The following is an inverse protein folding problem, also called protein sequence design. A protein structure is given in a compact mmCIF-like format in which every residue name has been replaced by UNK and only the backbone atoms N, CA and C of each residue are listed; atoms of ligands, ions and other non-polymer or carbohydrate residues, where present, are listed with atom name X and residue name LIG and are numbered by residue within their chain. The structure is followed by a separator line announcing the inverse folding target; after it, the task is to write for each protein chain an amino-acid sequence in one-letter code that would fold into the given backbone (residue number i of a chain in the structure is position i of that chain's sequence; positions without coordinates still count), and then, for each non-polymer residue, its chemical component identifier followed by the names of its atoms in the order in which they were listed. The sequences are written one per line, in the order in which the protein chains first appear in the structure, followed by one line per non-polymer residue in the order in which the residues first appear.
data_IF_371219120057
#
_entry.id   IF_371219120057
#
_cell.length_a   1.000
_cell.length_b   1.000
_cell.length_c   1.000
_cell.angle_alpha   90.00
_cell.angle_beta   90.00
_cell.angle_gamma   90.00
#
_symmetry.space_group_name_H-M   'P 1'
#
loop_
_entity.id
_entity.type
_entity.pdbx_description
1 polymer ?
#
# COMPACT_ATOMS: atom_id res chain seq x y z
N UNK A 1 -6.26 15.52 17.40
CA UNK A 1 -6.40 16.43 16.34
C UNK A 1 -7.17 15.75 15.27
N UNK A 2 -7.84 16.67 14.73
CA UNK A 2 -8.68 15.98 13.43
C UNK A 2 -7.63 15.65 11.82
N UNK A 3 -8.12 13.93 11.47
CA UNK A 3 -7.48 13.30 10.50
C UNK A 3 -7.60 13.96 9.12
N UNK A 4 -6.81 14.26 8.39
CA UNK A 4 -7.18 14.78 7.05
C UNK A 4 -7.26 12.97 6.18
N UNK A 5 -8.13 12.33 5.85
CA UNK A 5 -8.48 11.21 5.39
C UNK A 5 -8.01 10.94 3.96
N UNK A 6 -8.08 12.32 3.03
CA UNK A 6 -7.53 12.50 1.97
C UNK A 6 -5.83 11.82 1.59
N UNK A 7 -5.30 12.54 2.80
CA UNK A 7 -4.31 12.47 2.69
C UNK A 7 -3.48 11.37 3.55
N UNK A 8 -4.55 10.41 3.66
CA UNK A 8 -4.44 8.86 4.42
C UNK A 8 -4.15 8.81 5.97
N UNK A 9 -4.65 10.08 6.45
CA UNK A 9 -4.54 10.25 8.03
C UNK A 9 -5.71 9.20 8.69
N UNK A 10 -5.18 8.92 9.87
CA UNK A 10 -6.30 8.00 10.65
C UNK A 10 -6.61 8.75 11.84
N UNK A 11 -7.49 8.24 12.41
CA UNK A 11 -8.13 8.47 14.13
C UNK A 11 -8.57 7.10 14.33
N UNK A 12 -8.01 6.45 15.24
CA UNK A 12 -8.78 5.02 15.97
C UNK A 12 -8.90 5.65 17.30
N UNK A 13 -10.48 5.29 17.96
CA UNK A 13 -10.69 5.81 18.97
C UNK A 13 -10.78 3.95 19.89
N UNK A 14 -10.20 4.08 21.16
CA UNK A 14 -11.25 2.98 21.87
C UNK A 14 -11.11 3.47 23.29
N UNK A 15 -12.40 3.31 23.62
CA UNK A 15 -12.74 3.86 25.04
C UNK A 15 -12.62 5.45 25.30
N UNK A 16 -11.25 5.85 26.03
CA UNK A 16 -11.09 7.27 26.23
C UNK A 16 -9.74 7.62 25.71
N UNK A 17 -9.01 6.63 25.09
CA UNK A 17 -7.91 6.77 24.56
C UNK A 17 -7.70 7.18 22.81
N UNK A 18 -7.45 8.18 22.31
CA UNK A 18 -7.47 8.32 20.61
C UNK A 18 -5.81 8.00 20.14
N UNK A 19 -5.80 7.02 19.18
CA UNK A 19 -4.51 6.50 18.51
C UNK A 19 -4.73 7.64 16.72
N UNK A 20 -3.87 8.31 16.70
CA UNK A 20 -3.66 9.12 15.56
C UNK A 20 -2.60 8.52 14.55
N UNK A 21 -2.55 8.24 13.30
CA UNK A 21 -2.37 7.29 12.61
C UNK A 21 -1.70 8.88 11.24
N UNK A 22 -0.09 8.74 10.99
CA UNK A 22 0.12 9.93 10.03
C UNK A 22 0.91 8.94 9.05
N UNK A 23 0.52 8.41 7.82
CA UNK A 23 1.58 7.72 7.13
C UNK A 23 2.66 8.80 6.55
N UNK A 24 3.99 9.81 7.46
CA UNK A 24 4.09 10.51 6.86
C UNK A 24 5.42 10.14 6.06
N UNK A 25 6.16 10.46 5.32
CA UNK A 25 7.87 10.73 5.16
C UNK A 25 8.62 9.94 5.95
N UNK A 26 8.65 10.58 7.04
CA UNK A 26 9.24 10.32 7.83
C UNK A 26 8.89 9.17 9.02
N UNK A 27 7.31 8.78 9.09
CA UNK A 27 7.16 7.55 9.15
C UNK A 27 7.36 6.37 8.44
N UNK A 28 6.92 6.51 6.89
CA UNK A 28 7.90 5.46 6.10
C UNK A 28 9.03 5.24 6.41
N UNK A 29 9.76 5.90 6.74
CA UNK A 29 11.76 6.05 7.07
C UNK A 29 11.55 5.27 7.92
N UNK A 30 10.95 5.23 9.24
CA UNK A 30 11.20 4.35 10.36
C UNK A 30 10.92 2.94 10.43
N UNK A 31 10.41 2.18 9.37
CA UNK A 31 9.60 1.34 8.70
C UNK A 31 11.22 0.39 9.22
N UNK A 32 12.48 1.30 8.05
CA UNK A 32 13.28 0.19 7.99
C UNK A 32 14.37 0.82 6.63
N UNK A 33 14.87 0.10 5.82
CA UNK A 33 15.87 0.62 4.96
C UNK A 33 15.02 0.67 3.84
N UNK A 34 15.62 1.19 2.73
CA UNK A 34 14.56 1.57 1.81
C UNK A 34 13.82 0.43 0.48
N UNK A 35 15.02 -0.80 0.85
CA UNK A 35 14.70 -2.13 0.16
C UNK A 35 13.64 -3.26 1.35
N UNK A 36 13.67 -2.73 2.42
CA UNK A 36 12.86 -3.45 3.92
C UNK A 36 11.50 -2.51 4.07
N UNK A 37 11.54 -1.24 3.33
CA UNK A 37 10.03 -0.74 3.27
C UNK A 37 9.10 -1.32 1.83
N UNK A 38 10.29 -1.23 0.65
CA UNK A 38 9.08 -2.05 -0.51
C UNK A 38 8.81 -3.24 0.19
N UNK A 39 9.80 -4.50 1.01
CA UNK A 39 9.57 -5.43 0.91
C UNK A 39 8.08 -5.69 1.93
N UNK A 40 8.28 -4.55 2.95
CA UNK A 40 7.08 -4.12 3.95
C UNK A 40 5.58 -4.24 3.11
N UNK A 41 5.41 -3.19 1.82
CA UNK A 41 4.82 -3.17 1.02
C UNK A 41 4.07 -4.30 0.39
N UNK A 42 5.12 -5.33 -0.13
CA UNK A 42 5.05 -6.22 -0.66
C UNK A 42 4.24 -7.54 0.38
N UNK A 43 4.62 -7.80 1.76
CA UNK A 43 3.92 -8.58 2.41
C UNK A 43 2.73 -7.96 2.92
N UNK A 44 2.65 -6.84 2.76
CA UNK A 44 1.23 -6.25 3.36
C UNK A 44 0.15 -6.95 2.37
N UNK A 45 0.54 -6.22 0.83
CA UNK A 45 -0.44 -6.27 -0.56
C UNK A 45 -0.45 -7.71 -1.10
N UNK A 46 0.63 -8.45 -0.88
CA UNK A 46 0.89 -9.84 -1.71
C UNK A 46 -0.23 -10.78 -1.21
N UNK A 47 -1.12 -11.24 -2.45
CA UNK A 47 -2.47 -12.48 -1.72
C UNK A 47 -1.90 -13.69 -1.98
N UNK A 48 -0.75 -13.90 -1.23
CA UNK A 48 -0.33 -15.08 -1.81
C UNK A 48 -1.58 -16.44 -1.23
N UNK A 49 -2.18 -15.73 -0.23
CA UNK A 49 -3.90 -16.56 -0.11
C UNK A 49 -4.45 -17.06 -0.95
N UNK A 50 -4.68 -16.25 -1.81
CA UNK A 50 -5.83 -16.47 -2.81
C UNK A 50 -5.26 -17.09 -3.90
N UNK A 51 -4.45 -16.76 -4.40
CA UNK A 51 -3.03 -17.45 -5.47
C UNK A 51 -3.45 -18.64 -5.12
N UNK A 52 -2.71 -19.45 -3.47
CA UNK A 52 -2.49 -20.82 -3.23
C UNK A 52 -4.36 -21.33 -3.10
N UNK A 53 -5.43 -20.36 -2.81
CA UNK A 53 -6.92 -20.79 -2.85
C UNK A 53 -7.35 -21.67 -4.34
N UNK A 54 -7.11 -20.21 -5.24
CA UNK A 54 -7.18 -20.80 -6.70
C UNK A 54 -6.57 -21.86 -6.98
N UNK A 55 -4.82 -22.05 -6.58
CA UNK A 55 -4.61 -23.09 -7.83
C UNK A 55 -4.97 -24.27 -6.56
N UNK A 56 -5.36 -23.85 -5.21
CA UNK A 56 -5.94 -25.77 -4.86
C UNK A 56 -7.46 -25.98 -4.93
N UNK A 57 -8.32 -25.06 -5.33
CA UNK A 57 -9.27 -24.99 -6.37
C UNK A 57 -9.44 -25.50 -7.47
N UNK A 58 -8.31 -25.07 -8.30
CA UNK A 58 -8.36 -26.03 -10.00
C UNK A 58 -7.80 -27.38 -9.80
N UNK A 59 -6.82 -27.68 -8.65
CA UNK A 59 -6.35 -28.62 -8.36
C UNK A 59 -6.95 -29.54 -7.71
N UNK A 60 -8.16 -29.28 -7.02
CA UNK A 60 -8.61 -30.51 -6.04
C UNK A 60 -10.14 -30.30 -6.36
N UNK A 61 -10.74 -29.28 -7.26
CA UNK A 61 -12.14 -29.09 -7.23
C UNK A 61 -12.54 -28.82 -8.43
N UNK A 62 -13.08 -29.79 -9.51
CA UNK A 62 -13.47 -30.15 -10.76
C UNK A 62 -14.79 -30.52 -11.22
N UNK A 63 -15.45 -31.18 -9.34
CA UNK A 63 -16.93 -31.17 -9.92
C UNK A 63 -17.50 -30.20 -8.44
N UNK A 64 -18.70 -29.82 -8.55
CA UNK A 64 -19.62 -29.56 -7.30
C UNK A 64 -19.76 -29.87 -6.03
N UNK A 65 -19.31 -31.52 -5.81
CA UNK A 65 -19.36 -32.51 -4.58
C UNK A 65 -17.41 -32.30 -4.63
N UNK A 66 -16.31 -31.60 -5.12
CA UNK A 66 -15.43 -32.08 -4.73
C UNK A 66 -15.29 -31.24 -3.44
N UNK A 67 -14.56 -31.36 -2.65
CA UNK A 67 -14.00 -30.60 -1.46
C UNK A 67 -12.29 -30.62 -1.28
N UNK A 68 -12.30 -29.43 -0.63
CA UNK A 68 -10.75 -29.53 -0.46
C UNK A 68 -10.12 -30.49 0.75
N UNK A 69 -8.72 -31.16 0.38
CA UNK A 69 -8.35 -32.44 1.38
C UNK A 69 -8.21 -31.31 2.82
N UNK A 70 -8.87 -31.59 3.67
CA UNK A 70 -8.56 -31.63 5.49
C UNK A 70 -7.20 -30.73 5.99
N UNK A 71 -5.81 -31.52 4.94
CA UNK A 71 -4.78 -30.66 5.24
C UNK A 71 -4.39 -29.53 4.71
N UNK A 72 -4.91 -29.12 3.54
CA UNK A 72 -5.02 -28.05 2.57
C UNK A 72 -6.07 -27.05 3.45
N UNK A 73 -6.97 -27.45 3.90
CA UNK A 73 -7.97 -26.52 4.99
C UNK A 73 -7.50 -26.08 6.14
N UNK A 74 -6.42 -27.70 6.89
CA UNK A 74 -6.06 -27.03 7.99
C UNK A 74 -4.83 -25.75 7.99
N UNK A 75 -4.21 -26.31 6.60
CA UNK A 75 -2.85 -25.37 6.09
C UNK A 75 -3.39 -23.82 6.28
N UNK A 76 -4.22 -23.55 5.24
CA UNK A 76 -5.15 -22.25 4.72
C UNK A 76 -5.47 -21.27 6.36
N UNK A 77 -6.27 -22.37 7.12
CA UNK A 77 -6.60 -21.99 8.37
C UNK A 77 -5.97 -21.90 9.44
N UNK A 78 -4.39 -22.26 9.62
CA UNK A 78 -3.46 -22.56 10.39
C UNK A 78 -2.85 -20.93 10.54
N UNK A 79 -2.71 -19.40 10.06
CA UNK A 79 -2.31 -18.55 9.85
C UNK A 79 -0.87 -18.28 9.79
N UNK A 80 -0.58 -19.12 9.13
CA UNK A 80 0.83 -19.08 8.57
C UNK A 80 0.80 -18.25 7.21
N UNK A 81 0.18 -18.36 6.41
CA UNK A 81 -0.20 -17.37 5.07
C UNK A 81 -0.39 -15.81 5.51
N UNK A 82 -0.73 -15.49 6.78
CA UNK A 82 -1.33 -14.17 7.25
C UNK A 82 -0.29 -13.85 8.11
N UNK A 83 0.58 -14.67 8.33
CA UNK A 83 1.96 -14.30 9.39
C UNK A 83 2.57 -13.13 8.96
N UNK A 84 2.91 -12.92 7.74
CA UNK A 84 4.32 -11.97 7.09
C UNK A 84 3.20 -10.91 6.78
N UNK A 85 1.98 -10.18 6.75
CA UNK A 85 0.81 -9.41 6.31
C UNK A 85 0.79 -8.79 7.71
N UNK A 86 0.35 -9.65 9.45
CA UNK A 86 0.29 -9.40 10.16
C UNK A 86 1.60 -8.33 10.98
N UNK A 87 2.35 -9.25 10.56
CA UNK A 87 4.00 -8.99 11.56
C UNK A 87 4.77 -7.47 10.58
N UNK A 88 3.96 -7.26 8.96
CA UNK A 88 4.17 -6.05 8.32
C UNK A 88 2.72 -4.98 9.03
N UNK A 89 1.74 -5.56 9.05
CA UNK A 89 1.35 -4.52 10.01
C UNK A 89 1.11 -3.49 10.90
N UNK A 90 1.93 -4.80 11.64
CA UNK A 90 2.38 -3.99 12.97
C UNK A 90 3.37 -3.71 12.80
N UNK A 91 4.52 -3.37 12.00
CA UNK A 91 5.40 -2.61 12.23
C UNK A 91 5.01 -1.00 11.65
N UNK A 92 4.35 -0.97 10.23
CA UNK A 92 3.95 0.18 9.85
C UNK A 92 2.60 0.89 10.72
N UNK A 93 1.69 -0.01 11.63
CA UNK A 93 1.01 0.84 12.39
C UNK A 93 1.94 1.59 13.93
N UNK A 94 2.87 1.17 14.21
CA UNK A 94 4.14 0.99 15.20
C UNK A 94 4.41 2.11 14.44
N UNK A 95 4.66 2.45 13.32
CA UNK A 95 5.73 4.03 12.74
C UNK A 95 5.10 4.77 12.35
N UNK A 96 3.55 4.88 12.10
CA UNK A 96 2.99 5.69 11.69
C UNK A 96 1.93 6.31 12.99
N UNK A 97 2.73 5.90 14.33
CA UNK A 97 1.82 6.30 15.25
C UNK A 97 3.02 7.03 16.56
N UNK A 98 2.60 7.78 17.05
CA UNK A 98 3.60 8.83 17.97
C UNK A 98 3.34 7.85 19.16
N UNK A 99 2.16 7.73 19.09
CA UNK A 99 2.21 6.95 20.59
C UNK A 99 2.00 5.22 20.74
N UNK A 100 2.40 5.62 22.21
CA UNK A 100 2.17 3.83 22.61
C UNK A 100 1.17 2.79 22.13
N UNK A 101 1.13 2.02 20.59
CA UNK A 101 -0.17 1.60 19.49
C UNK A 101 0.03 -0.06 20.79
N UNK A 102 0.81 -0.37 21.67
CA UNK A 102 1.09 -1.62 22.06
C UNK A 102 -0.23 -2.37 22.50
N UNK A 103 -1.23 -1.28 23.30
CA UNK A 103 -2.75 -1.77 23.69
C UNK A 103 -3.54 -2.20 22.55
N UNK A 104 -3.90 -1.29 21.39
CA UNK A 104 -4.18 -1.72 20.21
C UNK A 104 -3.86 -2.84 19.63
N UNK A 105 -2.89 -2.56 19.12
CA UNK A 105 -2.50 -3.29 18.09
C UNK A 105 -1.85 -4.98 18.31
N UNK A 106 -1.02 -4.63 19.99
CA UNK A 106 -0.71 -6.07 20.58
C UNK A 106 0.96 -5.83 20.69
N UNK A 107 1.87 -6.77 21.43
CA UNK A 107 3.18 -6.83 21.71
C UNK A 107 3.78 -8.51 21.35
N UNK A 108 5.17 -8.38 20.86
CA UNK A 108 5.67 -9.76 20.63
C UNK A 108 6.53 -9.97 21.86
N UNK A 109 5.74 -10.91 22.38
CA UNK A 109 6.83 -11.47 23.61
C UNK A 109 7.59 -12.89 23.08
N UNK A 110 9.15 -12.79 23.61
CA UNK A 110 10.01 -13.86 23.74
C UNK A 110 9.45 -15.01 24.21
N UNK A 111 8.96 -15.98 23.32
CA UNK A 111 8.33 -17.55 23.72
C UNK A 111 9.06 -17.86 24.80
N UNK A 112 8.43 -18.68 25.77
CA UNK A 112 8.82 -19.16 27.60
C UNK A 112 9.89 -20.83 26.70
N UNK A 113 9.92 -20.68 25.63
CA UNK A 113 10.41 -22.15 25.18
C UNK A 113 11.72 -21.91 24.16
N UNK A 114 12.81 -22.47 24.50
CA UNK A 114 14.21 -22.13 22.99
C UNK A 114 13.98 -22.53 21.94
N UNK A 115 12.86 -22.90 21.06
CA UNK A 115 12.16 -23.36 20.33
C UNK A 115 11.43 -22.79 19.63
N UNK A 116 10.65 -21.94 20.21
CA UNK A 116 9.50 -20.79 19.75
C UNK A 116 10.30 -19.39 19.83
N UNK A 117 10.65 -18.37 18.97
CA UNK A 117 11.44 -17.47 19.18
C UNK A 117 10.63 -16.00 20.00
N UNK A 118 9.74 -16.00 19.50
CA UNK A 118 8.57 -14.90 19.50
C UNK A 118 6.68 -15.54 19.57
N UNK A 119 5.94 -14.95 20.52
CA UNK A 119 4.86 -15.24 20.59
C UNK A 119 4.27 -13.87 20.97
N UNK A 120 3.51 -13.65 19.21
CA UNK A 120 2.00 -12.29 19.41
C UNK A 120 1.23 -12.55 20.66
N UNK A 121 1.44 -11.49 21.29
CA UNK A 121 0.16 -11.03 22.57
C UNK A 121 -0.93 -10.43 21.45
N UNK A 122 -1.70 -10.62 21.25
CA UNK A 122 -3.08 -9.84 20.74
C UNK A 122 -3.54 -8.49 21.33
N UNK A 123 -3.34 -7.18 20.73
CA UNK A 123 -4.23 -6.22 21.21
C UNK A 123 -5.78 -6.57 20.74
N UNK A 124 -6.17 -4.95 21.27
CA UNK A 124 -7.69 -4.92 21.44
C UNK A 124 -8.37 -5.05 19.72
N UNK A 125 -7.45 -4.51 18.88
CA UNK A 125 -7.68 -4.21 17.47
C UNK A 125 -7.17 -5.82 16.72
N UNK A 126 -8.76 -6.45 16.01
CA UNK A 126 -8.37 -7.98 15.15
C UNK A 126 -7.21 -7.44 13.91
N UNK A 127 -6.75 -8.79 13.50
CA UNK A 127 -5.45 -8.94 12.77
C UNK A 127 -5.78 -7.91 11.33
N UNK A 128 -7.44 -8.56 11.23
CA UNK A 128 -7.48 -8.41 9.80
C UNK A 128 -7.55 -7.04 9.63
N UNK A 129 -8.56 -6.27 10.48
CA UNK A 129 -8.21 -4.82 10.60
C UNK A 129 -7.29 -4.35 10.40
N UNK A 130 -5.91 -4.62 11.12
CA UNK A 130 -4.81 -4.03 11.06
C UNK A 130 -4.31 -4.09 9.83
N UNK A 131 -4.04 -5.16 9.16
CA UNK A 131 -3.92 -5.26 7.43
C UNK A 131 -4.87 -4.28 6.73
N UNK A 132 -5.46 -3.92 7.09
CA UNK A 132 -6.69 -3.60 6.04
C UNK A 132 -6.10 -1.63 5.74
N UNK A 133 -5.84 -1.54 7.74
CA UNK A 133 -5.62 -0.04 8.02
C UNK A 133 -3.91 0.30 6.98
N UNK A 134 -3.27 -0.64 7.68
CA UNK A 134 -2.00 -0.89 7.18
C UNK A 134 -1.61 -0.42 5.55
N UNK A 135 -2.06 -1.10 4.96
CA UNK A 135 -1.89 -1.16 3.71
C UNK A 135 -2.78 0.11 3.14
N UNK A 136 -3.69 0.63 3.92
CA UNK A 136 -4.32 2.18 3.43
C UNK A 136 -3.22 3.44 3.53
N UNK A 137 -2.71 2.93 4.44
CA UNK A 137 -1.50 4.16 5.03
C UNK A 137 -0.46 3.82 4.09
N UNK A 138 0.05 2.26 3.72
CA UNK A 138 1.16 2.32 3.06
C UNK A 138 0.65 2.81 1.62
N UNK A 139 -0.18 2.63 1.43
CA UNK A 139 -0.89 3.25 -0.12
C UNK A 139 -0.64 4.96 -0.45
N UNK A 140 -1.08 5.41 0.88
CA UNK A 140 -0.98 6.79 1.17
C UNK A 140 0.86 7.68 1.20
N UNK A 141 1.14 6.76 1.87
CA UNK A 141 2.52 6.96 2.06
C UNK A 141 3.60 6.72 1.44
N UNK A 142 3.27 5.30 0.12
CA UNK A 142 4.73 5.29 -0.35
C UNK A 142 4.53 5.64 -1.81
N UNK A 143 3.02 5.03 -2.31
CA UNK A 143 2.65 5.11 -3.85
C UNK A 143 1.86 6.50 -3.93
N UNK A 144 1.09 6.99 -2.94
CA UNK A 144 0.33 8.72 -3.05
C UNK A 144 -0.92 7.60 -4.02
N UNK A 145 -1.99 8.27 -3.99
CA UNK A 145 -3.15 8.03 -4.44
C UNK A 145 -3.86 9.46 -5.55
N UNK A 146 -2.93 10.88 -5.51
CA UNK A 146 -3.37 11.87 -6.07
C UNK A 146 -3.12 11.41 -7.86
N UNK A 147 -4.08 11.76 -8.94
CA UNK A 147 -4.53 11.23 -10.13
C UNK A 147 -3.11 12.29 -10.54
N UNK A 148 -1.59 12.00 -11.13
CA UNK A 148 -0.68 12.62 -11.03
C UNK A 148 -1.04 12.33 -12.53
N UNK A 149 -1.31 13.50 -13.77
CA UNK A 149 -1.14 13.57 -15.00
C UNK A 149 0.47 13.22 -15.58
N UNK A 150 0.18 11.72 -15.71
CA UNK A 150 1.63 10.87 -16.71
C UNK A 150 2.07 10.94 -17.70
N UNK A 151 2.70 12.02 -18.38
CA UNK A 151 2.66 11.89 -19.86
C UNK A 151 4.00 10.68 -20.34
N UNK A 152 2.95 9.65 -21.38
CA UNK A 152 3.72 8.75 -21.92
C UNK A 152 5.14 8.42 -22.41
N UNK A 153 5.31 10.06 -22.68
CA UNK A 153 7.19 10.21 -22.89
C UNK A 153 8.47 10.24 -21.45
N UNK A 154 7.47 10.13 -20.78
CA UNK A 154 8.41 10.07 -18.87
C UNK A 154 7.98 8.96 -18.39
N UNK A 155 6.81 8.28 -19.23
CA UNK A 155 6.54 6.78 -18.15
C UNK A 155 7.85 5.80 -18.70
N UNK A 156 8.45 5.56 -17.05
CA UNK A 156 9.44 4.44 -16.99
C UNK A 156 7.97 3.12 -16.65
N UNK A 157 8.45 2.00 -17.30
CA UNK A 157 7.08 1.21 -16.85
C UNK A 157 8.70 -0.17 -15.90
N UNK A 158 9.54 0.81 -15.56
CA UNK A 158 10.55 -0.33 -14.41
C UNK A 158 9.34 -0.27 -13.36
N UNK A 159 9.54 -1.49 -12.30
CA UNK A 159 9.41 -1.64 -10.88
C UNK A 159 10.38 -0.59 -9.91
N UNK A 160 10.08 0.26 -9.21
CA UNK A 160 11.29 0.77 -8.28
C UNK A 160 11.63 -0.56 -7.05
N UNK A 161 12.73 -1.25 -6.80
CA UNK A 161 12.95 -1.91 -5.68
C UNK A 161 13.31 -1.45 -4.53
N UNK A 162 13.19 0.14 -4.41
CA UNK A 162 13.89 0.57 -3.39
C UNK A 162 12.88 2.08 -2.77
N UNK A 163 12.64 2.55 -1.81
CA UNK A 163 11.72 4.03 -1.52
C UNK A 163 12.57 4.65 -1.01
N UNK A 164 12.94 5.78 -1.10
CA UNK A 164 13.99 6.50 -0.33
C UNK A 164 13.05 7.96 0.26
N UNK A 165 12.70 7.84 1.29
CA UNK A 165 11.89 9.39 1.26
C UNK A 165 12.26 10.52 1.44
N UNK A 166 13.97 10.52 1.76
CA UNK A 166 14.80 11.62 1.74
C UNK A 166 14.56 12.42 0.59
N UNK A 167 14.74 11.68 -1.00
CA UNK A 167 14.54 12.15 -2.56
C UNK A 167 13.00 13.07 -2.37
N UNK A 168 12.10 12.16 -2.01
CA UNK A 168 10.98 13.08 -1.86
C UNK A 168 10.79 14.02 -0.73
N UNK A 169 11.75 14.33 0.11
CA UNK A 169 12.04 15.08 1.49
C UNK A 169 12.50 16.49 0.16
N UNK A 170 13.98 16.00 -0.46
CA UNK A 170 13.93 16.87 -1.12
C UNK A 170 13.58 17.90 -2.02
N UNK A 171 12.77 16.95 -2.77
CA UNK A 171 11.87 17.45 -3.49
C UNK A 171 10.56 18.57 -2.98
N UNK A 172 10.24 18.23 -2.04
CA UNK A 172 9.14 18.75 -1.36
C UNK A 172 9.59 20.42 -1.04
N UNK A 173 11.26 20.36 -0.19
CA UNK A 173 11.67 21.51 -0.08
C UNK A 173 11.90 21.81 -1.48
N UNK A 174 12.39 22.07 -2.34
CA UNK A 174 12.47 22.34 -3.61
C UNK A 174 11.64 23.04 -4.49
N UNK A 175 10.10 22.64 -4.43
CA UNK A 175 9.62 22.84 -5.39
C UNK A 175 8.63 23.75 -4.71
N UNK A 176 7.98 23.54 -2.98
CA UNK A 176 7.88 24.31 -2.14
C UNK A 176 8.23 24.75 -1.12
N UNK A 177 9.25 25.18 -1.23
CA UNK A 177 9.69 26.39 -0.06
C UNK A 177 10.15 26.14 1.01
N UNK A 178 9.71 25.03 1.56
CA UNK A 178 9.06 24.27 3.14
C UNK A 178 10.59 24.17 3.68
N UNK A 179 10.47 23.43 5.33
CA UNK A 179 11.14 23.55 6.09
C UNK A 179 11.73 21.71 5.87
N UNK A 180 12.46 21.34 6.15
CA UNK A 180 12.69 20.20 6.18
C UNK A 180 11.46 19.03 7.43
N UNK A 181 11.31 19.50 8.01
CA UNK A 181 10.23 19.31 9.18
C UNK A 181 8.89 19.10 8.38
N UNK A 182 9.20 20.19 7.72
CA UNK A 182 7.59 20.24 7.25
C UNK A 182 7.29 19.10 6.14
N UNK A 183 8.29 19.35 5.54
CA UNK A 183 8.40 18.49 3.97
C UNK A 183 8.65 16.77 4.51
N UNK A 184 9.38 16.57 5.32
CA UNK A 184 9.33 14.78 6.33
C UNK A 184 7.68 14.43 6.73
N UNK A 185 6.55 15.65 6.97
CA UNK A 185 5.72 15.39 7.85
C UNK A 185 4.35 15.01 7.05
N UNK A 186 4.95 15.53 5.08
CA UNK A 186 3.88 15.20 4.23
C UNK A 186 3.78 14.16 3.86
N UNK A 187 2.77 13.10 3.53
CA UNK A 187 2.22 11.98 2.84
C UNK A 187 2.75 11.76 1.51
N UNK A 188 3.11 10.74 1.13
CA UNK A 188 3.40 10.80 -0.76
C UNK A 188 1.88 11.28 -1.63
N UNK A 189 0.82 10.96 -0.95
CA UNK A 189 -0.60 11.17 -1.81
C UNK A 189 -0.69 13.52 -1.21
N UNK A 190 -0.27 13.78 -0.42
CA UNK A 190 -0.09 15.21 -0.26
C UNK A 190 0.79 15.63 -1.12
N UNK A 191 2.31 15.38 -1.09
CA UNK A 191 3.39 15.74 -1.92
C UNK A 191 2.57 15.56 -3.60
N UNK A 192 2.07 14.55 -3.92
CA UNK A 192 1.43 14.66 -5.13
C UNK A 192 0.49 15.50 -5.40
N UNK A 193 -0.60 15.74 -4.44
CA UNK A 193 -1.49 16.78 -4.62
C UNK A 193 -0.96 18.20 -4.60
N UNK A 194 0.04 18.93 -4.20
CA UNK A 194 0.80 19.60 -4.07
C UNK A 194 1.60 20.21 -5.72
N UNK A 195 1.97 19.03 -6.18
CA UNK A 195 2.23 18.88 -7.13
C UNK A 195 1.43 19.54 -8.41
N UNK A 196 0.29 18.66 -8.57
CA UNK A 196 -0.63 18.81 -9.59
C UNK A 196 -1.07 20.31 -9.24
N UNK A 197 -1.32 20.86 -7.95
CA UNK A 197 -1.62 22.21 -8.00
C UNK A 197 -0.86 23.02 -8.22
N UNK A 198 0.04 23.08 -8.17
CA UNK A 198 1.29 23.76 -8.84
C UNK A 198 1.48 23.48 -10.34
N UNK A 199 1.31 22.56 -10.66
CA UNK A 199 1.74 22.09 -12.41
C UNK A 199 0.35 21.63 -12.93
N UNK A 200 -0.90 22.53 -12.88
CA UNK A 200 -2.01 21.84 -13.01
C UNK A 200 -2.09 21.56 -14.85
N UNK A 201 -1.10 22.21 -15.68
CA UNK A 201 -1.18 21.86 -16.91
C UNK A 201 0.36 21.54 -17.52
N UNK A 202 -0.33 20.54 -17.90
CA UNK A 202 1.14 19.39 -18.84
C UNK A 202 0.93 19.15 -19.96
N UNK A 203 1.94 20.11 -20.58
CA UNK A 203 1.70 19.72 -22.48
C UNK A 203 2.03 18.47 -22.95
N UNK A 204 1.09 17.54 -23.41
CA UNK A 204 1.16 15.97 -23.95
C UNK A 204 0.25 15.24 -23.69
N UNK A 205 0.14 13.90 -24.03
CA UNK A 205 -1.26 13.07 -24.26
C UNK A 205 -0.55 11.80 -22.59
N UNK A 206 -1.69 11.47 -22.30
CA UNK A 206 -1.41 10.51 -21.18
C UNK A 206 -1.45 8.71 -21.91
N UNK A 207 -0.98 7.99 -21.68
CA UNK A 207 -1.17 6.84 -22.28
C UNK A 207 -2.13 6.41 -22.58
N UNK A 208 -3.53 6.38 -21.95
CA UNK A 208 -4.73 6.23 -21.75
C UNK A 208 -5.21 7.27 -22.88
N UNK A 209 -5.33 8.52 -23.07
CA UNK A 209 -5.42 9.18 -23.98
C UNK A 209 -5.34 9.15 -25.33
N UNK A 210 -3.17 8.65 -25.24
CA UNK A 210 -2.48 8.45 -26.48
C UNK A 210 -3.72 6.93 -27.21
N UNK A 211 -3.87 6.06 -26.76
CA UNK A 211 -4.21 4.62 -26.83
C UNK A 211 -5.61 4.71 -27.38
N UNK A 212 -6.47 5.31 -26.39
CA UNK A 212 -7.82 6.21 -26.95
C UNK A 212 -8.16 6.61 -28.36
N UNK A 213 -7.03 7.64 -28.31
CA UNK A 213 -6.96 8.80 -29.97
C UNK A 213 -6.18 7.62 -31.01
N UNK A 214 -5.28 6.78 -30.69
CA UNK A 214 -5.26 5.65 -32.00
C UNK A 214 -6.11 4.73 -32.49
N UNK A 215 -7.44 4.27 -31.19
CA UNK A 215 -7.96 3.08 -31.02
C UNK A 215 -9.17 3.84 -31.97
N UNK A 216 -9.32 5.31 -32.01
CA UNK A 216 -10.32 5.90 -32.82
C UNK A 216 -9.95 6.33 -34.07
N UNK A 217 -8.96 6.58 -34.20
CA UNK A 217 -7.99 6.99 -35.56
C UNK A 217 -8.18 5.34 -36.07
N UNK A 218 -7.90 4.48 -36.01
CA UNK A 218 -8.05 3.03 -36.79
C UNK A 218 -9.60 2.21 -37.06
N UNK A 219 -10.16 2.74 -36.16
CA UNK A 219 -11.61 2.73 -36.39
C UNK A 219 -12.53 3.77 -37.18
N UNK A 220 -12.12 4.68 -37.25
CA UNK A 220 -12.27 5.59 -38.47
C UNK A 220 -11.79 5.33 -39.60
N UNK A 221 -10.90 5.02 -39.89
CA UNK A 221 -9.89 3.90 -40.85
C UNK A 221 -10.53 2.68 -41.34
N UNK A 222 -11.12 1.48 -40.69
CA UNK A 222 -11.44 0.92 -41.18
C UNK A 222 -13.15 1.30 -41.61
N UNK A 223 -14.11 2.33 -40.65
CA UNK A 223 -15.23 2.43 -41.11
C UNK A 223 -15.01 3.21 -42.94
N UNK A 224 -13.85 3.85 -43.01
CA UNK A 224 -13.91 4.59 -44.73
C UNK A 224 -13.53 3.17 -45.70
N UNK A 225 -12.28 2.27 -45.15
CA UNK A 225 -12.22 1.51 -46.20
C UNK A 225 -13.47 0.37 -46.71
N UNK A 226 -14.56 0.33 -45.36
CA UNK A 226 -15.65 -0.68 -45.80
C UNK A 226 -16.67 0.34 -46.18
N UNK A 227 -16.77 1.55 -46.61
CA UNK A 227 -17.11 1.96 -47.27
C UNK A 227 -17.10 2.65 -49.23
N UNK A 228 -15.70 2.31 -48.97
CA UNK A 228 -14.92 2.42 -50.56
C UNK A 228 -14.88 0.29 -51.09
N UNK A 229 -15.74 -0.61 -50.51
CA UNK A 229 -16.49 -1.40 -51.18
C UNK A 229 -17.46 -1.76 -51.20
#
# INVERSE_FOLDING_TARGET
MTPVKEFGECLISVGDKDYFFRPSLFAMSSIGEPVEIVQTFYDLCNDEVTTLIQKASKSYIQSEYDRLPECVIRYIQSGILSRKAIMAAHTVLSACCEDEVGDLIGWMKPGKSRKRGFMWRRGIMPPQEMVIIAQSLMMHGIIGQAKLRKLQRHESNEPTNEFRASDYIIAARNHFNISKEEAGQLTMTEFQMMLVAKYPEQKGYTREEYDSAADDYFARRKRRQAKQK
#
